data_IF_794739715608
#
_entry.id   IF_794739715608
#
_cell.length_a   1.000
_cell.length_b   1.000
_cell.length_c   1.000
_cell.angle_alpha   90.00
_cell.angle_beta   90.00
_cell.angle_gamma   90.00
#
_symmetry.space_group_name_H-M   'P 1'
#
loop_
_entity.id
_entity.type
_entity.pdbx_description
1 polymer ?
#
# COMPACT_ATOMS: atom_id res chain seq x y z
N UNK A 1 2.37 17.66 -18.04
CA UNK A 1 1.98 18.34 -16.84
C UNK A 1 2.41 17.02 -15.79
N UNK A 2 3.72 17.19 -15.25
CA UNK A 2 4.30 15.97 -14.93
C UNK A 2 3.46 14.79 -13.64
N UNK A 3 2.07 14.95 -13.52
CA UNK A 3 1.14 14.13 -12.65
C UNK A 3 1.14 12.92 -13.15
N UNK A 4 1.31 11.78 -11.84
CA UNK A 4 0.95 10.53 -12.48
C UNK A 4 -0.48 10.28 -12.79
N UNK A 5 -0.52 9.36 -13.53
CA UNK A 5 -1.56 9.27 -13.56
C UNK A 5 -2.52 7.95 -13.02
N UNK A 6 -4.04 8.21 -12.83
CA UNK A 6 -4.98 7.41 -11.69
C UNK A 6 -4.88 5.92 -12.48
N UNK A 7 -4.86 5.08 -10.91
CA UNK A 7 -4.78 3.90 -11.30
C UNK A 7 -6.41 3.38 -11.42
N UNK A 8 -7.15 2.69 -11.87
CA UNK A 8 -7.98 2.07 -12.18
C UNK A 8 -8.52 1.73 -10.60
N UNK A 9 -8.10 0.88 -9.85
CA UNK A 9 -8.30 0.42 -8.32
C UNK A 9 -7.85 1.27 -7.29
N UNK A 10 -8.43 1.30 -6.42
CA UNK A 10 -8.53 2.36 -5.14
C UNK A 10 -9.12 1.56 -4.08
N UNK A 11 -8.31 1.25 -3.08
CA UNK A 11 -8.62 0.84 -1.66
C UNK A 11 -8.78 1.01 -0.40
N UNK A 12 -9.74 1.44 0.30
CA UNK A 12 -9.91 2.05 1.49
C UNK A 12 -8.93 1.13 2.35
N UNK A 13 -8.07 2.24 3.25
CA UNK A 13 -7.29 1.52 3.92
C UNK A 13 -7.73 2.11 6.03
N UNK A 14 -8.11 3.02 6.03
CA UNK A 14 -8.69 3.62 6.95
C UNK A 14 -10.16 4.11 7.02
N UNK A 15 -11.44 4.01 7.10
CA UNK A 15 -12.31 4.56 7.40
C UNK A 15 -13.33 4.88 8.49
N UNK A 16 -13.94 5.99 8.73
CA UNK A 16 -14.65 6.50 9.81
C UNK A 16 -16.07 5.31 9.90
N UNK A 17 -16.38 4.46 9.62
CA UNK A 17 -17.04 3.38 9.33
C UNK A 17 -16.84 2.40 10.63
N UNK A 18 -15.00 2.41 10.28
CA UNK A 18 -14.30 0.69 11.41
C UNK A 18 -14.05 1.11 12.29
N UNK A 19 -14.38 3.10 12.81
CA UNK A 19 -13.47 3.70 14.20
C UNK A 19 -12.50 4.19 13.91
N UNK A 20 -12.07 4.69 12.76
CA UNK A 20 -11.20 5.55 12.27
C UNK A 20 -11.38 6.72 12.73
N UNK A 21 -10.54 8.01 13.53
CA UNK A 21 -11.26 8.96 13.75
C UNK A 21 -11.44 10.04 12.63
N UNK A 22 -10.35 9.96 11.22
CA UNK A 22 -11.13 10.24 10.56
C UNK A 22 -10.47 12.12 10.36
N UNK A 23 -10.30 12.65 11.43
CA UNK A 23 -9.73 14.06 11.72
C UNK A 23 -8.25 14.36 11.05
N UNK A 24 -8.56 15.03 9.95
CA UNK A 24 -6.92 15.43 9.21
C UNK A 24 -6.97 16.59 8.87
N UNK A 25 -5.80 17.38 9.70
CA UNK A 25 -5.74 18.41 9.08
C UNK A 25 -4.85 18.62 8.23
N UNK A 26 -4.44 19.99 7.44
CA UNK A 26 -3.57 20.14 6.24
C UNK A 26 -4.25 19.94 5.21
N UNK A 27 -5.59 19.34 4.79
CA UNK A 27 -6.61 19.40 3.80
C UNK A 27 -6.86 20.14 2.89
N UNK A 28 -7.21 20.34 1.68
CA UNK A 28 -7.53 21.53 1.10
C UNK A 28 -8.92 21.30 0.89
N UNK A 29 -9.88 22.38 1.24
CA UNK A 29 -11.70 22.19 0.64
C UNK A 29 -11.58 22.02 -0.71
N UNK A 30 -12.24 21.55 -1.25
CA UNK A 30 -12.64 21.33 -2.56
C UNK A 30 -14.00 21.79 -2.98
N UNK A 31 -14.47 21.83 -4.27
CA UNK A 31 -16.09 22.64 -4.99
C UNK A 31 -17.11 21.44 -4.94
N UNK A 32 -16.62 19.91 -4.21
CA UNK A 32 -17.90 18.69 -3.87
C UNK A 32 -18.77 19.51 -2.81
N UNK A 33 -20.03 19.01 -2.84
CA UNK A 33 -20.73 19.27 -1.87
C UNK A 33 -21.46 17.93 -1.16
N UNK A 34 -21.34 16.86 -2.05
CA UNK A 34 -21.91 15.65 -1.84
C UNK A 34 -20.66 14.90 -0.83
N UNK A 35 -21.25 13.79 0.11
CA UNK A 35 -19.99 12.74 0.23
C UNK A 35 -19.83 11.73 -0.98
N UNK A 36 -20.63 11.18 -1.93
CA UNK A 36 -19.94 10.42 -2.81
C UNK A 36 -19.29 11.00 -4.33
N UNK A 37 -19.27 12.63 -4.20
CA UNK A 37 -18.93 13.22 -5.06
C UNK A 37 -17.25 13.53 -4.33
N UNK A 38 -17.10 13.61 -3.04
CA UNK A 38 -15.93 14.03 -2.39
C UNK A 38 -14.92 12.55 -2.44
N UNK A 39 -15.59 11.70 -2.27
CA UNK A 39 -15.24 10.50 -2.64
C UNK A 39 -14.76 10.23 -3.34
N UNK A 40 -15.56 10.17 -4.55
CA UNK A 40 -14.97 9.87 -5.65
C UNK A 40 -14.10 10.77 -6.61
N UNK A 41 -14.38 12.27 -6.43
CA UNK A 41 -12.80 13.11 -6.97
C UNK A 41 -11.76 12.66 -6.17
N UNK A 42 -11.35 12.29 -4.63
CA UNK A 42 -10.60 11.79 -4.57
C UNK A 42 -9.86 10.99 -5.02
N UNK A 43 -10.78 9.80 -5.37
CA UNK A 43 -10.86 8.68 -6.16
C UNK A 43 -10.43 9.19 -7.39
N UNK A 44 -10.16 9.91 -8.09
CA UNK A 44 -9.53 9.64 -9.26
C UNK A 44 -8.39 10.77 -9.31
N UNK A 45 -8.15 11.23 -8.28
CA UNK A 45 -6.74 11.70 -8.36
C UNK A 45 -5.91 10.87 -7.69
N UNK A 46 -4.88 10.96 -8.31
CA UNK A 46 -3.76 9.69 -7.80
C UNK A 46 -3.00 10.62 -6.38
N UNK A 47 -2.85 11.97 -6.75
CA UNK A 47 -2.14 12.04 -5.18
C UNK A 47 -2.91 12.45 -4.00
N UNK A 48 -4.50 12.48 -4.18
CA UNK A 48 -5.57 12.54 -2.85
C UNK A 48 -5.53 11.00 -2.29
N UNK A 49 -4.84 11.32 -0.92
CA UNK A 49 -4.59 9.94 -0.06
C UNK A 49 -5.56 9.95 1.08
N UNK A 50 -6.22 11.16 1.49
CA UNK A 50 -7.38 11.12 2.37
C UNK A 50 -8.81 12.50 1.93
N UNK A 51 -9.61 11.87 1.91
CA UNK A 51 -10.52 12.96 1.91
C UNK A 51 -11.47 12.92 3.50
N UNK A 52 -11.84 14.40 3.54
CA UNK A 52 -13.04 14.18 4.50
C UNK A 52 -14.44 14.42 4.73
N UNK A 53 -15.65 14.17 5.02
CA UNK A 53 -16.71 15.11 4.68
C UNK A 53 -17.35 15.42 5.70
N UNK A 54 -17.94 16.88 6.02
CA UNK A 54 -18.45 17.45 7.06
C UNK A 54 -20.28 17.43 7.34
N UNK A 55 -20.73 17.55 8.22
CA UNK A 55 -21.73 17.82 8.29
C UNK A 55 -22.47 18.91 7.68
N UNK A 56 -21.25 20.53 7.80
CA UNK A 56 -21.77 21.46 6.75
C UNK A 56 -21.65 21.28 5.36
N UNK A 57 -21.78 20.19 4.51
CA UNK A 57 -21.51 19.29 3.03
C UNK A 57 -20.20 20.13 2.62
N UNK A 58 -19.04 20.13 3.43
CA UNK A 58 -17.67 20.99 2.89
C UNK A 58 -17.16 18.97 3.08
N UNK A 59 -16.32 19.69 1.78
CA UNK A 59 -15.47 18.21 1.20
C UNK A 59 -13.91 18.57 1.63
N UNK A 60 -12.77 17.97 2.03
CA UNK A 60 -11.95 18.43 2.00
C UNK A 60 -10.71 17.52 1.77
N UNK A 61 -9.48 17.73 1.09
CA UNK A 61 -9.16 16.33 0.34
C UNK A 61 -7.87 17.00 0.24
N UNK A 62 -6.58 15.68 0.60
CA UNK A 62 -5.52 16.06 0.01
C UNK A 62 -4.37 14.50 0.51
N UNK A 63 -3.30 15.14 0.58
CA UNK A 63 -2.24 14.29 1.18
C UNK A 63 -2.04 14.89 2.66
N UNK A 64 -1.77 14.05 3.64
CA UNK A 64 -1.31 14.97 5.05
C UNK A 64 -1.01 13.42 5.87
N UNK A 65 -0.11 13.20 6.52
CA UNK A 65 0.01 12.54 7.74
C UNK A 65 -0.77 13.10 9.40
N UNK A 66 -1.22 14.40 9.29
CA UNK A 66 -1.11 14.87 10.27
C UNK A 66 -2.98 14.41 11.08
N UNK A 67 -3.29 13.02 10.87
CA UNK A 67 -4.68 12.62 11.09
C UNK A 67 -4.70 12.10 12.40
N UNK A 68 -5.95 12.02 13.43
CA UNK A 68 -6.11 11.95 14.55
C UNK A 68 -5.61 12.39 15.90
N UNK A 69 -4.64 13.75 15.48
CA UNK A 69 -4.35 14.88 16.18
C UNK A 69 -4.51 16.25 16.08
N UNK A 70 -5.73 16.33 16.39
CA UNK A 70 -6.39 17.79 15.89
C UNK A 70 -6.28 18.68 17.30
N UNK A 71 -5.43 19.74 16.79
CA UNK A 71 -5.56 20.73 17.39
C UNK A 71 -6.81 21.66 17.51
N UNK A 72 -7.41 21.62 18.71
CA UNK A 72 -8.66 22.31 18.38
C UNK A 72 -10.01 21.76 18.60
N UNK A 73 -10.87 22.30 17.85
CA UNK A 73 -12.48 21.90 18.28
C UNK A 73 -12.28 20.66 17.29
N UNK A 74 -12.78 19.16 17.27
CA UNK A 74 -12.86 18.60 16.11
C UNK A 74 -14.29 18.41 15.31
N UNK A 75 -13.67 18.34 13.94
CA UNK A 75 -14.81 18.76 12.74
C UNK A 75 -16.10 17.80 13.03
N UNK A 76 -16.70 18.11 12.47
CA UNK A 76 -18.02 17.14 12.64
C UNK A 76 -18.47 16.64 11.61
N UNK A 77 -17.76 15.18 11.43
CA UNK A 77 -17.77 14.43 9.76
C UNK A 77 -18.98 13.72 9.60
N UNK A 78 -18.98 13.47 8.85
CA UNK A 78 -20.37 12.51 8.23
C UNK A 78 -19.47 11.11 7.57
N UNK A 79 -18.09 11.03 7.04
CA UNK A 79 -16.95 10.33 6.48
C UNK A 79 -15.89 11.10 6.22
N UNK A 80 -15.35 10.38 6.60
CA UNK A 80 -13.62 9.98 6.50
C UNK A 80 -12.63 8.88 5.64
N UNK A 81 -11.85 8.96 4.64
CA UNK A 81 -11.54 7.24 4.49
C UNK A 81 -9.87 8.09 3.78
N UNK A 82 -9.28 6.98 4.15
CA UNK A 82 -7.17 6.84 3.44
C UNK A 82 -7.50 5.91 2.57
N UNK A 83 -7.14 6.53 1.38
CA UNK A 83 -7.40 5.60 -0.18
C UNK A 83 -6.12 5.52 -0.49
N UNK A 84 -5.76 4.35 -0.80
CA UNK A 84 -4.68 3.45 -1.63
C UNK A 84 -5.09 3.72 -2.87
N UNK A 85 -3.84 4.09 -4.18
CA UNK A 85 -4.17 4.27 -5.47
C UNK A 85 -3.04 3.43 -5.95
N UNK A 86 -4.11 2.14 -6.44
CA UNK A 86 -3.54 1.15 -6.83
C UNK A 86 -3.08 -0.48 -5.68
N UNK A 87 -2.21 -1.10 -6.32
CA UNK A 87 -1.33 -1.91 -5.25
C UNK A 87 -0.24 -1.68 -4.47
N UNK A 88 0.27 -2.51 -3.56
CA UNK A 88 1.41 -2.32 -3.14
C UNK A 88 2.24 -3.67 -3.02
N UNK A 89 3.22 -3.91 -3.96
CA UNK A 89 4.20 -4.65 -3.65
C UNK A 89 5.45 -4.55 -2.73
N UNK A 90 5.49 -5.37 -1.46
CA UNK A 90 6.42 -5.36 -0.75
C UNK A 90 7.38 -6.14 -1.68
N UNK A 91 8.92 -5.16 -1.42
CA UNK A 91 9.99 -6.02 -2.17
C UNK A 91 10.78 -6.70 -1.10
N UNK A 92 10.92 -6.38 -0.26
CA UNK A 92 11.79 -6.20 1.48
C UNK A 92 10.86 -6.17 2.63
N UNK A 93 11.16 -7.10 3.60
CA UNK A 93 10.90 -6.83 4.80
C UNK A 93 11.92 -5.93 5.80
N UNK A 94 12.13 -5.07 6.41
CA UNK A 94 13.03 -4.04 6.86
C UNK A 94 13.46 -4.21 8.04
N UNK A 95 12.40 -5.08 9.20
CA UNK A 95 12.46 -5.37 10.17
C UNK A 95 14.13 -5.45 10.83
N UNK A 96 14.60 -4.47 12.23
CA UNK A 96 15.71 -4.79 12.23
C UNK A 96 17.23 -3.73 11.54
N UNK A 97 16.51 -3.27 10.77
CA UNK A 97 17.15 -1.87 9.60
C UNK A 97 16.53 -1.01 9.91
N UNK A 98 17.41 0.16 9.62
CA UNK A 98 16.92 1.60 10.41
C UNK A 98 17.53 2.19 8.83
N UNK A 99 16.49 2.21 8.22
CA UNK A 99 16.67 3.22 6.90
C UNK A 99 16.82 4.59 7.70
N UNK A 100 18.23 5.25 6.66
CA UNK A 100 18.12 6.64 7.29
C UNK A 100 17.78 7.57 6.41
N UNK A 101 17.33 8.63 7.15
CA UNK A 101 16.89 10.26 6.24
C UNK A 101 15.71 10.06 5.87
N UNK A 102 15.02 8.88 7.02
CA UNK A 102 13.49 9.28 6.42
C UNK A 102 12.59 10.09 7.25
N UNK A 103 11.87 10.99 7.06
CA UNK A 103 10.67 11.63 7.97
C UNK A 103 9.75 11.05 8.45
N UNK A 104 10.23 11.83 10.50
CA UNK A 104 10.07 11.27 11.85
C UNK A 104 8.53 11.45 11.82
N UNK A 105 7.56 10.77 11.44
CA UNK A 105 5.97 11.00 12.19
C UNK A 105 5.58 10.92 13.73
N UNK A 106 6.56 10.84 14.22
CA UNK A 106 6.40 10.37 15.60
C UNK A 106 5.64 8.72 16.08
N UNK A 107 5.09 9.04 17.23
CA UNK A 107 4.36 7.31 17.60
C UNK A 107 3.52 6.88 16.80
N UNK A 108 2.34 7.82 16.58
CA UNK A 108 1.58 7.25 16.27
C UNK A 108 0.76 6.21 16.30
N UNK A 109 0.99 6.23 17.78
CA UNK A 109 0.29 4.85 18.49
C UNK A 109 -0.96 4.91 19.51
N UNK A 110 -1.53 5.95 19.06
CA UNK A 110 -2.83 6.27 19.76
C UNK A 110 -3.93 4.88 19.45
N UNK A 111 -3.58 4.05 20.17
CA UNK A 111 -3.95 2.25 20.77
C UNK A 111 -2.99 1.49 20.37
N UNK A 112 -1.97 1.85 20.69
CA UNK A 112 -0.28 1.20 21.18
C UNK A 112 0.49 0.89 19.71
N UNK A 113 1.41 -0.15 20.20
CA UNK A 113 2.65 -0.44 19.08
C UNK A 113 1.71 -1.08 17.75
N UNK A 114 0.43 -1.97 17.66
CA UNK A 114 0.09 -2.42 16.37
C UNK A 114 -0.30 -1.13 15.50
N UNK A 115 -1.54 -0.28 16.54
CA UNK A 115 -1.88 0.48 15.66
C UNK A 115 -1.23 1.24 15.02
N UNK A 116 -0.21 1.98 15.99
CA UNK A 116 1.15 2.78 15.18
C UNK A 116 2.05 1.97 13.71
N UNK A 117 1.82 0.67 13.85
CA UNK A 117 2.50 -0.12 12.57
C UNK A 117 1.79 -0.36 11.52
N UNK A 118 0.29 -0.25 11.86
CA UNK A 118 -1.13 0.03 10.53
C UNK A 118 -0.60 1.66 10.51
N UNK A 119 -0.76 2.64 11.31
CA UNK A 119 -0.71 4.21 10.68
C UNK A 119 0.20 4.06 10.00
N UNK A 120 1.60 3.90 10.16
CA UNK A 120 2.65 4.19 9.24
C UNK A 120 2.82 3.06 8.45
N UNK A 121 2.62 1.85 7.96
CA UNK A 121 2.15 1.16 6.67
C UNK A 121 1.34 2.17 6.04
N UNK A 122 -0.09 2.57 6.68
CA UNK A 122 -1.15 2.98 5.72
C UNK A 122 -0.98 4.61 5.26
N UNK A 123 -0.17 5.34 6.06
CA UNK A 123 0.59 6.37 5.55
C UNK A 123 1.11 6.18 3.93
N UNK A 124 2.63 5.05 4.37
CA UNK A 124 3.52 5.05 3.14
C UNK A 124 2.52 4.30 1.69
N UNK A 125 1.31 3.54 2.44
CA UNK A 125 0.26 3.15 0.79
C UNK A 125 -0.26 3.87 0.44
N UNK A 126 -0.92 5.34 0.90
CA UNK A 126 -1.34 5.82 0.37
C UNK A 126 -0.88 6.99 0.43
N UNK A 127 0.61 6.90 -0.10
CA UNK A 127 1.70 8.17 -0.28
C UNK A 127 2.44 7.45 -1.52
N UNK A 128 1.98 7.74 -2.52
CA UNK A 128 2.26 7.21 -3.91
C UNK A 128 4.04 7.42 -4.37
N UNK A 129 4.77 8.21 -3.14
CA UNK A 129 6.18 8.66 -3.12
C UNK A 129 7.44 8.05 -2.34
N UNK A 130 6.46 7.12 -1.25
CA UNK A 130 6.93 6.46 -0.31
C UNK A 130 7.56 5.04 -0.45
N UNK A 131 8.47 5.16 -0.66
CA UNK A 131 9.03 4.02 -1.01
C UNK A 131 9.64 2.86 0.52
N UNK A 132 9.72 3.54 1.41
CA UNK A 132 9.79 3.16 2.77
C UNK A 132 9.56 3.79 3.56
N UNK A 133 8.83 2.70 4.83
CA UNK A 133 8.38 3.08 6.32
C UNK A 133 8.99 2.06 7.36
N UNK A 134 8.61 2.57 8.63
CA UNK A 134 9.49 2.25 9.35
C UNK A 134 8.68 2.75 10.64
N UNK A 135 8.29 1.31 11.77
CA UNK A 135 8.41 1.38 13.24
C UNK A 135 9.35 0.85 13.87
N UNK A 136 9.50 2.21 14.54
CA UNK A 136 10.28 1.59 15.96
C UNK A 136 9.65 2.04 17.44
N UNK A 137 10.08 0.92 18.18
CA UNK A 137 9.45 1.55 19.81
C UNK A 137 10.20 2.57 20.25
N UNK A 138 11.28 3.36 19.99
CA UNK A 138 11.63 4.40 20.32
C UNK A 138 11.36 5.39 20.08
N UNK A 139 11.73 5.70 18.37
CA UNK A 139 11.33 6.70 17.42
C UNK A 139 9.58 6.85 16.89
N UNK A 140 8.92 5.51 17.37
CA UNK A 140 7.59 5.76 16.17
C UNK A 140 7.84 5.38 15.01
N UNK A 141 7.26 5.88 13.99
CA UNK A 141 6.90 5.78 12.59
C UNK A 141 8.06 7.00 11.94
N UNK A 142 8.61 6.06 10.81
CA UNK A 142 9.44 6.96 9.72
C UNK A 142 8.87 6.47 8.37
N UNK A 143 9.09 7.57 7.75
CA UNK A 143 8.92 7.50 5.95
C UNK A 143 9.91 8.00 5.26
N UNK A 144 9.79 7.40 3.97
CA UNK A 144 9.97 8.18 2.83
C UNK A 144 8.85 9.27 2.61
N UNK A 145 9.45 10.87 2.31
CA UNK A 145 8.52 11.92 1.96
C UNK A 145 9.35 12.72 1.11
N UNK A 146 9.20 12.81 -0.21
CA UNK A 146 10.32 13.58 -1.19
C UNK A 146 9.65 15.06 -1.27
N UNK A 147 7.98 15.26 -0.51
CA UNK A 147 7.28 16.32 -0.97
C UNK A 147 7.52 17.38 0.05
N UNK A 148 7.83 17.05 1.25
CA UNK A 148 8.26 18.33 2.20
C UNK A 148 9.99 18.09 2.21
N UNK A 149 9.71 19.45 2.63
CA UNK A 149 11.16 19.96 2.64
C UNK A 149 12.00 20.45 3.91
N UNK A 150 12.52 19.61 4.72
CA UNK A 150 13.67 20.49 6.13
C UNK A 150 14.16 21.60 5.73
N UNK A 151 13.91 23.18 6.35
CA UNK A 151 14.36 23.91 6.17
C UNK A 151 15.80 24.15 7.48
N UNK A 152 16.68 23.17 6.55
CA UNK A 152 18.25 23.41 7.60
C UNK A 152 18.77 24.93 6.95
N UNK A 153 18.28 25.81 8.09
CA UNK A 153 19.08 26.88 8.37
C UNK A 153 20.18 27.21 9.04
N UNK A 154 21.17 26.03 9.32
CA UNK A 154 22.22 26.05 9.30
C UNK A 154 23.21 26.09 7.83
N UNK A 155 23.00 25.28 7.14
CA UNK A 155 23.72 25.06 6.02
C UNK A 155 22.75 25.64 4.59
N UNK A 156 21.91 26.25 4.86
CA UNK A 156 21.01 27.06 3.42
C UNK A 156 20.47 25.96 2.29
N UNK A 157 20.20 24.73 2.80
CA UNK A 157 20.51 23.41 1.88
C UNK A 157 19.09 23.18 1.98
N UNK A 158 17.98 22.63 1.17
CA UNK A 158 16.62 22.24 1.55
C UNK A 158 17.47 20.86 1.41
N UNK A 159 17.17 19.85 2.63
CA UNK A 159 17.11 18.34 2.29
C UNK A 159 15.81 18.27 2.23
N UNK A 160 15.28 16.70 1.65
CA UNK A 160 14.33 16.23 1.28
C UNK A 160 14.41 14.61 1.95
N UNK A 161 13.45 14.33 2.80
CA UNK A 161 13.42 12.82 3.28
C UNK A 161 13.28 11.95 2.28
N UNK A 162 14.61 11.49 1.52
CA UNK A 162 14.80 10.67 0.58
C UNK A 162 15.71 9.79 1.08
N UNK A 163 15.27 8.32 1.19
CA UNK A 163 16.81 7.30 1.19
C UNK A 163 17.57 7.28 0.52
N UNK A 164 18.91 6.74 0.52
CA UNK A 164 20.12 7.19 0.27
C UNK A 164 20.11 5.90 -1.19
N UNK A 165 20.41 6.31 -1.75
CA UNK A 165 20.44 5.73 -3.11
C UNK A 165 22.17 5.31 -3.48
N UNK A 166 22.88 4.28 -3.85
CA UNK A 166 21.80 2.85 -3.22
C UNK A 166 21.89 2.78 -1.95
N UNK A 167 20.77 2.25 -1.66
CA UNK A 167 20.26 1.59 0.07
C UNK A 167 21.73 0.32 0.42
N UNK A 168 22.77 0.50 1.42
CA UNK A 168 23.60 -0.16 1.59
C UNK A 168 24.19 -0.34 3.06
N UNK A 169 24.71 -1.01 3.29
CA UNK A 169 25.09 -1.41 5.28
C UNK A 169 26.22 -0.66 5.14
N UNK A 170 26.90 -0.22 3.76
CA UNK A 170 28.15 1.31 4.20
C UNK A 170 27.20 2.76 4.04
N UNK A 171 26.24 2.63 4.03
CA UNK A 171 25.24 3.93 3.72
C UNK A 171 23.86 3.77 3.14
N UNK A 172 23.35 4.77 3.92
CA UNK A 172 22.19 4.82 3.74
C UNK A 172 20.80 3.88 4.81
N UNK A 173 21.19 2.55 4.93
CA UNK A 173 20.92 1.73 5.94
C UNK A 173 21.76 1.23 6.99
N UNK A 174 21.24 1.50 8.36
CA UNK A 174 22.32 0.30 9.31
C UNK A 174 21.20 -0.94 9.84
N UNK A 175 22.03 -1.72 10.66
CA UNK A 175 21.95 -2.52 11.93
C UNK A 175 21.02 -2.09 12.65
N UNK A 176 20.10 -2.01 12.98
CA UNK A 176 19.24 -1.03 13.82
C UNK A 176 18.29 -2.37 14.82
N UNK A 177 18.49 -2.69 15.86
CA UNK A 177 17.63 -3.39 16.60
C UNK A 177 15.81 -2.94 16.77
N UNK A 178 15.93 -1.64 17.38
CA UNK A 178 14.37 -1.54 17.65
C UNK A 178 13.45 -0.87 17.10
N UNK A 179 13.65 -1.52 15.46
CA UNK A 179 12.94 -1.37 14.16
C UNK A 179 11.76 -2.73 13.85
N UNK A 180 10.74 -2.73 14.76
CA UNK A 180 9.71 -3.56 15.02
C UNK A 180 9.16 -3.77 14.00
N UNK A 181 9.15 -3.18 12.47
CA UNK A 181 8.07 -3.30 11.48
C UNK A 181 8.42 -2.41 10.60
N UNK A 182 8.77 -2.61 9.51
CA UNK A 182 8.89 -1.95 7.98
C UNK A 182 9.06 -2.39 6.89
N UNK A 183 8.91 -1.99 6.26
CA UNK A 183 9.00 -2.40 4.42
C UNK A 183 10.25 -1.71 3.24
N UNK A 184 10.38 -1.85 2.45
CA UNK A 184 10.49 -1.31 1.13
C UNK A 184 9.62 -2.02 0.37
N UNK A 185 8.71 -1.00 -0.28
CA UNK A 185 7.56 -1.15 -1.08
C UNK A 185 7.60 -0.78 -2.64
N UNK A 186 7.38 -1.16 -3.40
CA UNK A 186 6.61 -0.14 -5.03
C UNK A 186 5.04 -0.27 -4.70
N UNK A 187 5.43 0.92 -5.14
CA UNK A 187 3.34 1.27 -5.92
C UNK A 187 3.39 0.27 -7.15
N UNK A 188 1.99 0.09 -7.45
CA UNK A 188 2.13 -0.79 -8.62
C UNK A 188 0.45 -0.19 -9.32
N UNK A 189 0.27 -0.20 -10.47
CA UNK A 189 -1.19 -0.55 -11.12
C UNK A 189 -1.14 -1.31 -11.93
N UNK A 190 -2.06 -2.62 -11.19
CA UNK A 190 -2.36 -3.60 -11.67
C UNK A 190 -3.24 -3.78 -13.26
N UNK A 191 -3.10 -4.75 -13.93
CA UNK A 191 -3.71 -4.70 -14.92
C UNK A 191 -5.04 -4.95 -14.71
N UNK A 192 -6.13 -4.59 -15.30
CA UNK A 192 -7.68 -4.56 -15.00
C UNK A 192 -7.21 -6.08 -14.96
N UNK A 193 -7.89 -6.66 -14.02
CA UNK A 193 -8.47 -8.51 -14.05
C UNK A 193 -9.11 -8.55 -15.26
N UNK A 194 -8.72 -8.59 -16.58
CA UNK A 194 -9.49 -9.27 -17.52
C UNK A 194 -10.41 -9.94 -16.65
N UNK A 195 -11.77 -9.55 -16.03
CA UNK A 195 -12.70 -10.13 -16.35
C UNK A 195 -13.41 -11.36 -17.33
N UNK A 196 -12.77 -12.32 -17.01
CA UNK A 196 -12.67 -13.23 -18.15
C UNK A 196 -14.38 -13.85 -18.34
N UNK A 197 -14.91 -12.51 -19.03
CA UNK A 197 -16.42 -12.86 -19.64
C UNK A 197 -16.31 -14.07 -20.62
N UNK A 198 -17.25 -15.07 -20.04
CA UNK A 198 -16.10 -16.44 -20.20
C UNK A 198 -16.18 -17.28 -21.03
N UNK A 199 -14.78 -16.91 -22.00
CA UNK A 199 -14.52 -17.77 -22.84
C UNK A 199 -14.25 -19.03 -21.86
N UNK A 200 -15.86 -20.26 -21.96
CA UNK A 200 -16.18 -21.57 -22.57
C UNK A 200 -14.48 -21.75 -22.91
N UNK A 201 -13.90 -22.74 -21.82
CA UNK A 201 -12.61 -23.30 -22.66
C UNK A 201 -13.20 -24.48 -23.00
N UNK A 202 -13.33 -24.63 -24.69
CA UNK A 202 -13.83 -25.16 -25.79
C UNK A 202 -12.53 -26.40 -25.35
N UNK A 203 -12.87 -27.67 -24.96
CA UNK A 203 -11.65 -28.57 -24.65
C UNK A 203 -11.76 -29.03 -26.19
N UNK A 204 -10.81 -28.37 -27.03
CA UNK A 204 -9.94 -28.83 -28.67
C UNK A 204 -8.66 -29.41 -28.14
N UNK A 205 -9.07 -30.39 -26.99
CA UNK A 205 -7.56 -31.29 -26.94
C UNK A 205 -8.05 -32.58 -27.31
N UNK A 206 -9.08 -32.70 -28.05
CA UNK A 206 -9.27 -34.10 -28.70
C UNK A 206 -9.47 -34.49 -30.36
N UNK A 207 -8.63 -34.26 -31.22
CA UNK A 207 -7.45 -34.92 -32.02
C UNK A 207 -6.21 -34.63 -32.36
N UNK A 208 -4.97 -35.10 -32.05
CA UNK A 208 -3.89 -35.54 -32.50
C UNK A 208 -3.73 -36.84 -31.49
N UNK A 209 -4.57 -38.01 -32.37
CA UNK A 209 -3.67 -39.23 -32.04
C UNK A 209 -2.54 -39.02 -33.28
N UNK A 210 -2.04 -39.55 -32.83
CA UNK A 210 -0.54 -39.97 -33.84
C UNK A 210 -0.38 -41.41 -34.22
N UNK A 211 -0.59 -41.48 -36.06
CA UNK A 211 -0.84 -42.33 -36.55
C UNK A 211 0.39 -43.61 -36.93
N UNK A 212 1.11 -43.14 -35.82
CA UNK A 212 2.38 -43.77 -36.11
C UNK A 212 2.99 -45.09 -35.25
N UNK A 213 1.94 -45.61 -34.12
CA UNK A 213 2.40 -47.27 -33.65
C UNK A 213 1.92 -48.33 -34.03
N UNK A 214 2.87 -49.31 -34.81
CA UNK A 214 2.75 -50.33 -35.10
C UNK A 214 2.77 -51.18 -34.26
N UNK A 215 1.47 -51.93 -33.89
CA UNK A 215 1.17 -53.27 -33.54
C UNK A 215 2.08 -54.11 -32.54
N UNK A 216 2.20 -53.33 -30.96
CA UNK A 216 3.05 -55.11 -30.24
C UNK A 216 1.93 -55.35 -30.11
N UNK A 217 1.63 -56.61 -30.65
CA UNK A 217 1.08 -58.05 -30.46
C UNK A 217 1.75 -58.75 -29.43
N UNK A 218 0.98 -59.23 -28.53
CA UNK A 218 1.01 -60.22 -28.20
C UNK A 218 2.18 -60.90 -26.88
N UNK A 219 1.37 -60.70 -25.63
CA UNK A 219 2.51 -61.31 -24.33
C UNK A 219 1.68 -61.33 -22.80
N UNK A 220 0.53 -61.80 -23.09
CA UNK A 220 0.08 -62.26 -21.51
C UNK A 220 0.89 -63.14 -21.13
N UNK A 221 1.11 -62.93 -20.16
CA UNK A 221 1.71 -63.33 -18.79
C UNK A 221 0.59 -63.60 -17.53
N UNK A 222 0.15 -64.80 -18.15
CA UNK A 222 -0.91 -65.23 -16.85
C UNK A 222 0.04 -66.10 -15.63
N UNK A 223 -0.22 -64.99 -14.71
CA UNK A 223 -0.06 -66.22 -13.35
C UNK A 223 -1.09 -66.25 -12.72
N UNK A 224 -1.58 -67.49 -12.37
CA UNK A 224 -2.37 -68.36 -11.81
C UNK A 224 -1.51 -69.29 -10.32
N UNK A 225 -1.77 -68.78 -9.52
CA UNK A 225 -1.78 -69.37 -7.97
C UNK A 225 -1.89 -71.05 -7.84
N UNK A 226 -0.85 -71.52 -7.22
CA UNK A 226 -1.56 -72.34 -6.08
C UNK A 226 0.11 -72.72 -5.57
N UNK A 227 0.57 -73.35 -4.07
CA UNK A 227 -0.33 -73.32 -3.21
C UNK A 227 0.32 -74.81 -2.31
N UNK A 228 0.64 -74.41 -1.16
CA UNK A 228 0.81 -75.13 0.10
C UNK A 228 2.11 -76.51 -0.18
N UNK A 229 2.92 -76.31 1.19
CA UNK A 229 2.98 -77.90 2.06
C UNK A 229 3.59 -76.94 3.36
#
# INVERSE_FOLDING_TARGET
>A
EGRPASCWETSVLDSTSDGWDGQCDGLSETGDTSEPSCRESCSRDPLCSVFQFTQSNACFQGTTQACGSVEGSPMQLVSAERLQHGDVRVLKDMTGLLVENLRPLGSMALGGQAAGIRACRNYCYSTLTCQYWQFSQQSGCSVEDPTVKEENEVFGQDAYFIAQYPLTLAGGVVAMPPVVAGEYIQHICPAPSASLGGFAAASAWSELSPRWLPWITGGVVLITLAGVV
#
